data_IF_122464421971
#
_entry.id   IF_122464421971
#
_cell.length_a   1.000
_cell.length_b   1.000
_cell.length_c   1.000
_cell.angle_alpha   90.00
_cell.angle_beta   90.00
_cell.angle_gamma   90.00
#
_symmetry.space_group_name_H-M   'P 1'
#
loop_
_entity.id
_entity.type
_entity.pdbx_description
1 polymer ?
#
# COMPACT_ATOMS: atom_id res chain seq x y z
N UNK A 1 -8.88 -9.08 26.75
CA UNK A 1 -8.27 -8.21 26.23
C UNK A 1 -8.97 -7.54 25.47
N UNK A 2 -8.50 -6.00 25.44
CA UNK A 2 -8.42 -5.03 24.44
C UNK A 2 -7.62 -5.03 23.34
N UNK A 3 -8.67 -5.32 22.02
CA UNK A 3 -8.09 -5.24 20.87
C UNK A 3 -8.19 -4.46 20.05
N UNK A 4 -7.54 -3.35 18.79
CA UNK A 4 -8.10 -2.72 18.50
C UNK A 4 -8.18 -2.85 16.81
N UNK A 5 -8.88 -2.54 16.14
CA UNK A 5 -9.15 -3.13 14.42
C UNK A 5 -9.41 -2.06 13.89
N UNK A 6 -8.61 -2.05 12.51
CA UNK A 6 -8.65 -1.34 11.77
C UNK A 6 -9.16 -1.63 10.46
N UNK A 7 -10.10 -1.08 10.13
CA UNK A 7 -10.62 -1.50 8.53
C UNK A 7 -10.26 -0.73 7.19
N UNK A 8 -10.32 -0.93 6.09
CA UNK A 8 -9.83 -0.07 5.28
C UNK A 8 -10.44 -0.38 3.69
N UNK A 9 -10.78 0.43 2.83
CA UNK A 9 -11.17 0.15 1.56
C UNK A 9 -13.00 -0.37 1.80
N UNK A 10 -13.22 -1.57 0.89
CA UNK A 10 -14.86 -1.58 1.22
C UNK A 10 -14.82 -2.78 2.17
N UNK A 11 -13.87 -2.68 3.23
CA UNK A 11 -14.51 -3.42 4.41
C UNK A 11 -14.38 -2.55 5.29
N UNK A 12 -14.27 -0.75 5.09
CA UNK A 12 -14.39 0.17 6.34
C UNK A 12 -15.94 0.87 5.91
N UNK A 13 -16.56 0.31 4.56
CA UNK A 13 -17.66 0.90 3.98
C UNK A 13 -18.54 -0.29 4.60
N UNK A 14 -18.41 -1.77 3.97
CA UNK A 14 -19.16 -2.22 5.13
C UNK A 14 -19.33 -2.40 6.51
N UNK A 15 -18.66 -1.99 6.97
CA UNK A 15 -18.68 -1.77 8.81
C UNK A 15 -19.47 -0.30 8.99
N UNK A 16 -19.15 0.63 8.24
CA UNK A 16 -19.73 1.85 8.25
C UNK A 16 -18.48 2.29 9.56
N UNK A 17 -17.70 2.14 9.33
CA UNK A 17 -16.55 2.55 10.53
C UNK A 17 -15.08 1.89 10.33
N UNK A 18 -13.80 3.02 10.30
CA UNK A 18 -12.52 3.06 9.72
C UNK A 18 -12.10 1.82 11.47
N UNK A 19 -12.47 2.30 12.19
CA UNK A 19 -12.02 1.52 13.74
C UNK A 19 -12.65 1.14 14.50
N UNK A 20 -12.77 -0.35 15.20
CA UNK A 20 -13.53 -0.97 15.71
C UNK A 20 -12.78 -1.48 17.05
N UNK A 21 -12.80 -1.05 18.52
CA UNK A 21 -12.42 -1.78 19.71
C UNK A 21 -13.33 -2.71 19.97
N UNK A 22 -13.09 -4.29 20.57
CA UNK A 22 -13.27 -5.20 20.86
C UNK A 22 -12.74 -6.02 21.85
N UNK A 23 -13.54 -6.52 22.66
CA UNK A 23 -12.69 -7.22 23.99
C UNK A 23 -12.56 -9.04 23.78
N UNK A 24 -11.55 -9.31 23.94
CA UNK A 24 -11.74 -10.84 23.56
C UNK A 24 -10.85 -11.67 24.48
N UNK A 25 -11.35 -12.70 24.93
CA UNK A 25 -10.56 -13.68 25.99
C UNK A 25 -9.07 -13.67 25.68
N UNK A 26 -8.51 -13.87 26.52
CA UNK A 26 -6.92 -14.07 26.29
C UNK A 26 -6.48 -15.09 25.42
N UNK A 27 -5.51 -15.25 24.64
CA UNK A 27 -4.95 -16.35 23.55
C UNK A 27 -6.06 -16.23 22.68
N UNK A 28 -6.83 -15.43 22.09
CA UNK A 28 -7.43 -15.51 21.26
C UNK A 28 -6.70 -15.63 19.95
N UNK A 29 -6.89 -16.22 19.09
CA UNK A 29 -6.31 -15.60 17.64
C UNK A 29 -7.11 -14.70 16.65
N UNK A 30 -6.02 -14.74 15.76
CA UNK A 30 -6.51 -13.67 14.41
C UNK A 30 -8.12 -14.39 14.45
N UNK A 31 -7.89 -15.63 13.55
CA UNK A 31 -8.93 -16.13 13.10
C UNK A 31 -10.24 -16.04 13.73
N UNK A 32 -10.31 -16.68 15.32
CA UNK A 32 -11.46 -16.48 16.18
C UNK A 32 -11.66 -15.18 16.62
N UNK A 33 -10.87 -13.77 16.24
CA UNK A 33 -11.46 -12.60 16.41
C UNK A 33 -12.24 -11.88 15.17
N UNK A 34 -12.01 -12.68 13.66
CA UNK A 34 -12.62 -11.98 13.00
C UNK A 34 -13.69 -13.08 12.37
N UNK A 35 -13.76 -14.25 12.86
CA UNK A 35 -15.51 -14.99 13.38
C UNK A 35 -15.98 -14.02 14.15
N UNK A 36 -15.58 -13.44 15.10
CA UNK A 36 -16.25 -12.78 16.12
C UNK A 36 -16.80 -11.35 15.21
N UNK A 37 -15.89 -10.15 14.71
CA UNK A 37 -16.43 -9.44 13.97
C UNK A 37 -17.44 -9.70 13.46
N UNK A 38 -17.35 -10.70 12.46
CA UNK A 38 -18.61 -11.69 11.01
C UNK A 38 -20.20 -11.44 11.98
N UNK A 39 -19.74 -12.02 13.34
CA UNK A 39 -21.27 -11.72 14.01
C UNK A 39 -21.50 -10.57 14.78
N UNK A 40 -20.56 -9.60 14.85
CA UNK A 40 -21.34 -8.81 15.24
C UNK A 40 -21.54 -7.58 14.21
N UNK A 41 -20.57 -7.93 13.06
CA UNK A 41 -20.49 -6.45 11.53
C UNK A 41 -21.57 -7.92 10.78
N UNK A 42 -22.43 -8.35 10.01
CA UNK A 42 -22.83 -9.22 9.32
C UNK A 42 -22.43 -9.06 8.06
N UNK A 43 -22.18 -7.55 7.18
CA UNK A 43 -22.08 -7.21 6.23
C UNK A 43 -20.57 -7.33 5.74
N UNK A 44 -19.36 -7.71 6.72
CA UNK A 44 -18.10 -8.11 6.57
C UNK A 44 -18.13 -9.27 6.44
N UNK A 45 -18.97 -10.54 7.00
CA UNK A 45 -19.40 -12.14 5.95
C UNK A 45 -18.94 -12.45 5.38
N UNK A 46 -19.56 -11.47 3.99
CA UNK A 46 -19.42 -11.70 2.68
C UNK A 46 -18.15 -11.06 2.06
N UNK A 47 -17.38 -10.57 2.85
CA UNK A 47 -15.89 -9.96 2.10
C UNK A 47 -14.40 -10.73 2.59
N UNK A 48 -14.95 -11.70 4.10
CA UNK A 48 -13.59 -12.20 4.50
C UNK A 48 -12.85 -13.02 4.17
N UNK A 49 -13.67 -13.81 2.57
CA UNK A 49 -12.57 -14.88 2.18
C UNK A 49 -11.35 -14.19 0.96
N UNK A 50 -11.34 -13.09 1.33
CA UNK A 50 -9.98 -12.47 0.48
C UNK A 50 -9.28 -11.60 1.78
N UNK A 51 -9.62 -11.70 2.46
CA UNK A 51 -9.37 -10.55 3.73
C UNK A 51 -7.53 -10.64 4.11
N UNK A 52 -7.15 -9.64 3.72
CA UNK A 52 -5.49 -9.66 4.23
C UNK A 52 -5.24 -9.38 5.66
N UNK A 53 -4.42 -10.05 6.75
CA UNK A 53 -4.36 -9.21 7.96
C UNK A 53 -2.88 -8.89 8.19
N UNK A 54 -2.74 -7.58 8.77
CA UNK A 54 -1.70 -7.22 9.64
C UNK A 54 -1.85 -7.15 11.14
N UNK A 55 -0.79 -7.65 11.75
CA UNK A 55 -0.97 -7.32 13.33
C UNK A 55 0.46 -6.65 13.57
N UNK A 56 0.05 -5.14 14.22
CA UNK A 56 1.17 -4.12 14.86
C UNK A 56 1.42 -3.62 13.20
N UNK A 57 1.22 -3.71 11.96
CA UNK A 57 1.82 -2.97 11.07
C UNK A 57 2.72 -3.93 10.18
N UNK A 58 1.86 -5.09 10.75
CA UNK A 58 3.15 -6.23 9.51
C UNK A 58 2.55 -7.61 9.41
N UNK A 59 2.16 -8.36 8.07
CA UNK A 59 1.41 -9.65 7.76
C UNK A 59 1.46 -10.33 8.80
N UNK A 60 0.24 -10.94 9.16
CA UNK A 60 0.30 -12.02 9.84
C UNK A 60 -0.70 -12.94 9.40
N UNK A 61 -0.42 -13.88 9.94
CA UNK A 61 -1.64 -15.46 9.83
C UNK A 61 -2.35 -15.55 10.88
N UNK A 62 -3.65 -16.12 10.40
CA UNK A 62 -4.39 -16.47 10.88
C UNK A 62 -4.50 -17.40 12.48
N UNK A 63 -3.26 -17.96 12.70
CA UNK A 63 -3.53 -18.58 13.63
C UNK A 63 -2.69 -17.56 14.81
N UNK A 64 -2.38 -17.02 14.35
CA UNK A 64 -1.17 -16.03 15.15
C UNK A 64 -1.95 -15.55 16.17
N UNK A 65 -1.52 -15.71 17.54
CA UNK A 65 -2.36 -15.12 19.58
C UNK A 65 -2.03 -13.92 19.47
N UNK A 66 -3.33 -13.65 19.95
CA UNK A 66 -3.02 -12.00 19.99
C UNK A 66 -2.93 -11.37 21.49
N UNK A 67 -2.29 -10.31 21.65
CA UNK A 67 -2.00 -9.73 23.24
C UNK A 67 -2.61 -8.26 23.57
N UNK A 68 -3.01 -8.15 24.83
CA UNK A 68 -3.35 -6.98 24.97
C UNK A 68 -3.03 -5.64 24.56
N UNK A 69 -3.76 -4.98 23.75
CA UNK A 69 -3.16 -3.72 23.07
C UNK A 69 -2.49 -3.98 21.65
N UNK A 70 -2.54 -4.93 20.69
CA UNK A 70 -2.57 -5.18 19.83
C UNK A 70 -3.35 -4.36 19.04
N UNK A 71 -2.97 -3.79 17.66
CA UNK A 71 -3.44 -3.47 16.38
C UNK A 71 -3.20 -4.55 15.49
N UNK A 72 -4.83 -4.73 15.33
CA UNK A 72 -5.35 -5.84 13.98
C UNK A 72 -5.84 -4.87 12.77
N UNK A 73 -5.05 -5.13 12.00
CA UNK A 73 -5.68 -4.21 10.38
C UNK A 73 -6.51 -5.34 9.74
N UNK A 74 -7.51 -5.23 9.09
CA UNK A 74 -7.97 -5.69 8.06
C UNK A 74 -8.12 -4.46 6.72
N UNK A 75 -7.87 -5.78 5.95
CA UNK A 75 -8.16 -4.87 4.85
C UNK A 75 -8.57 -6.05 3.22
N UNK A 76 -8.76 -5.42 2.01
CA UNK A 76 -8.63 -6.33 0.66
C UNK A 76 -7.39 -6.43 0.28
N UNK A 77 -7.08 -6.92 -0.41
CA UNK A 77 -6.05 -7.33 -1.52
C UNK A 77 -5.28 -6.22 -1.99
N UNK A 78 -4.33 -5.52 -1.75
CA UNK A 78 -4.05 -4.35 -2.41
C UNK A 78 -3.72 -3.79 -3.51
N UNK A 79 -4.56 -3.04 -3.86
CA UNK A 79 -4.05 -2.03 -5.42
C UNK A 79 -3.36 -1.15 -5.69
N UNK A 80 -2.59 -0.53 -4.52
CA UNK A 80 -1.22 0.03 -4.51
C UNK A 80 -2.25 1.94 -4.57
N UNK A 81 -2.11 2.51 -3.05
CA UNK A 81 -1.87 4.01 -3.00
C UNK A 81 -2.47 4.06 -1.31
N UNK A 82 -2.09 4.80 -0.89
CA UNK A 82 -1.67 5.79 -0.12
C UNK A 82 -2.29 6.06 1.25
N UNK A 83 -1.69 7.76 2.10
CA UNK A 83 -1.62 7.92 3.11
C UNK A 83 -0.79 8.58 3.95
N UNK A 84 -0.74 9.68 3.92
CA UNK A 84 1.08 10.38 4.77
C UNK A 84 0.56 10.35 6.42
N UNK A 85 1.97 9.46 6.89
CA UNK A 85 2.85 9.79 8.28
C UNK A 85 4.26 9.63 7.88
N UNK A 86 4.73 10.62 8.41
CA UNK A 86 6.42 10.58 8.77
C UNK A 86 6.91 10.93 7.04
N UNK A 87 7.23 11.70 6.47
CA UNK A 87 7.75 12.18 5.62
C UNK A 87 9.82 11.94 5.61
N UNK A 88 9.75 10.01 5.39
CA UNK A 88 11.68 10.51 5.28
C UNK A 88 11.55 11.09 3.87
N UNK A 89 12.15 11.96 3.39
CA UNK A 89 12.25 13.41 2.03
C UNK A 89 12.21 11.66 0.65
N UNK A 90 12.47 10.74 0.66
CA UNK A 90 12.48 9.71 -0.05
C UNK A 90 11.66 8.59 -0.25
N UNK A 91 10.99 8.26 0.82
CA UNK A 91 9.81 7.21 1.31
C UNK A 91 8.34 8.30 1.74
N UNK A 92 7.53 8.40 0.74
CA UNK A 92 6.50 9.18 1.34
C UNK A 92 4.85 8.85 0.95
N UNK A 93 4.08 9.14 1.45
CA UNK A 93 2.59 9.46 1.34
C UNK A 93 2.03 10.32 1.38
N UNK A 94 1.50 11.48 0.29
CA UNK A 94 0.73 12.12 0.25
C UNK A 94 -0.17 12.61 -0.33
N UNK A 95 -1.29 13.65 0.02
CA UNK A 95 -1.97 14.23 -0.72
C UNK A 95 -1.93 15.60 -1.56
N UNK A 96 -0.18 15.74 -1.61
CA UNK A 96 0.26 16.75 -2.14
C UNK A 96 0.46 16.06 -3.72
N UNK A 97 0.33 17.31 -4.76
CA UNK A 97 0.70 16.85 -6.13
C UNK A 97 2.59 16.26 -5.70
N UNK A 98 2.90 15.35 -6.25
CA UNK A 98 4.05 14.66 -6.96
C UNK A 98 4.78 15.00 -8.40
N UNK A 99 5.77 15.42 -8.30
CA UNK A 99 6.33 15.62 -9.91
C UNK A 99 7.51 14.75 -10.15
N UNK A 100 7.82 14.51 -11.49
CA UNK A 100 9.01 13.47 -11.93
C UNK A 100 10.10 14.52 -11.48
N UNK A 101 10.17 15.68 -11.89
CA UNK A 101 11.83 16.41 -11.66
C UNK A 101 11.86 16.14 -10.18
N UNK A 102 11.04 16.84 -9.54
CA UNK A 102 11.38 16.73 -7.99
C UNK A 102 11.88 15.33 -7.56
N UNK A 103 11.28 13.82 -7.80
CA UNK A 103 11.69 13.18 -7.82
C UNK A 103 12.78 12.15 -8.06
N UNK A 104 13.23 12.34 -9.37
CA UNK A 104 14.60 12.15 -9.96
C UNK A 104 15.32 13.42 -9.48
N UNK A 105 15.61 14.44 -8.70
CA UNK A 105 16.33 15.43 -7.89
C UNK A 105 16.66 14.63 -6.55
N UNK A 106 15.91 13.79 -5.73
CA UNK A 106 15.98 13.40 -4.79
C UNK A 106 16.88 12.34 -4.87
N UNK A 107 16.92 11.59 -6.19
CA UNK A 107 17.96 10.60 -6.03
C UNK A 107 19.11 10.37 -6.68
N UNK A 108 19.62 11.72 -7.21
CA UNK A 108 20.88 12.30 -7.68
C UNK A 108 21.67 12.69 -6.87
N UNK A 109 23.15 12.23 -6.84
CA UNK A 109 24.30 12.25 -5.89
C UNK A 109 25.28 12.00 -7.15
N UNK A 110 26.76 12.70 -6.63
CA UNK A 110 28.01 13.20 -6.61
C UNK A 110 28.41 11.77 -7.71
N UNK A 111 27.81 10.55 -7.82
CA UNK A 111 28.33 9.31 -7.88
C UNK A 111 27.27 9.17 -9.37
N UNK A 112 26.34 9.39 -9.11
CA UNK A 112 25.20 9.38 -10.41
C UNK A 112 25.60 9.47 -11.80
N UNK A 113 25.35 8.64 -12.94
CA UNK A 113 25.84 9.12 -13.79
C UNK A 113 23.90 8.63 -14.70
N UNK A 114 23.05 7.75 -14.53
CA UNK A 114 22.31 7.48 -14.98
C UNK A 114 20.62 7.58 -13.78
N UNK A 115 19.75 8.21 -14.37
CA UNK A 115 18.85 7.97 -13.26
C UNK A 115 17.31 7.40 -14.15
N UNK A 116 16.65 6.41 -13.54
CA UNK A 116 15.50 5.93 -14.43
C UNK A 116 14.01 6.43 -13.30
N UNK A 117 13.12 7.03 -14.06
CA UNK A 117 12.20 7.24 -12.91
C UNK A 117 10.80 6.67 -13.68
N UNK A 118 9.68 6.11 -12.57
CA UNK A 118 8.67 5.53 -13.61
C UNK A 118 7.29 6.50 -12.85
N UNK A 119 6.28 7.27 -13.47
CA UNK A 119 4.93 7.99 -12.83
C UNK A 119 3.53 6.92 -13.53
N UNK A 120 3.13 6.41 -12.33
CA UNK A 120 2.04 5.76 -12.56
C UNK A 120 0.93 7.48 -13.03
N UNK A 121 0.28 7.61 -13.84
CA UNK A 121 -0.57 8.84 -14.20
C UNK A 121 -2.27 8.02 -14.40
N UNK A 122 -3.12 8.71 -13.72
CA UNK A 122 -4.71 8.23 -13.62
C UNK A 122 -4.94 8.77 -14.94
N UNK A 123 -5.67 7.60 -15.76
CA UNK A 123 -6.03 7.97 -17.29
C UNK A 123 -7.57 7.53 -17.16
N UNK A 124 -8.02 7.81 -18.42
CA UNK A 124 -9.84 8.12 -18.26
C UNK A 124 -10.42 6.90 -18.65
N UNK A 125 -9.88 5.66 -18.82
CA UNK A 125 -10.33 4.43 -19.14
C UNK A 125 -9.92 3.34 -18.32
N UNK A 126 -10.32 2.12 -17.23
CA UNK A 126 -9.68 1.07 -16.94
C UNK A 126 -10.95 -0.20 -17.32
N UNK A 127 -9.90 -0.84 -17.60
CA UNK A 127 -11.01 -2.29 -18.01
C UNK A 127 -12.09 -2.20 -18.95
N UNK A 128 -11.96 -1.05 -19.84
CA UNK A 128 -13.23 -0.92 -21.05
C UNK A 128 -14.10 0.25 -20.60
N UNK A 129 -13.86 0.59 -19.28
CA UNK A 129 -15.16 1.69 -19.02
C UNK A 129 -14.52 3.27 -18.76
N UNK A 130 -15.30 3.68 -18.71
CA UNK A 130 -15.04 5.18 -18.61
C UNK A 130 -14.42 5.46 -17.12
N UNK A 131 -13.40 6.43 -17.33
CA UNK A 131 -13.29 6.46 -15.86
C UNK A 131 -13.08 8.21 -15.30
N UNK A 132 -13.86 9.00 -14.47
CA UNK A 132 -13.37 10.41 -14.40
C UNK A 132 -12.54 10.67 -13.61
N UNK A 133 -12.50 9.94 -12.27
CA UNK A 133 -11.27 10.25 -11.01
C UNK A 133 -10.90 8.71 -10.66
N UNK A 134 -10.21 8.77 -9.76
CA UNK A 134 -9.49 7.76 -9.07
C UNK A 134 -9.44 8.61 -7.64
N UNK A 135 -9.67 7.44 -6.91
CA UNK A 135 -9.86 7.48 -4.69
C UNK A 135 -8.77 6.87 -4.52
N UNK A 136 -7.25 7.46 -4.04
CA UNK A 136 -6.67 6.03 -3.15
C UNK A 136 -6.76 6.18 -1.85
N UNK A 137 -6.56 4.82 -1.15
CA UNK A 137 -6.97 4.65 0.52
C UNK A 137 -5.64 4.05 0.94
N UNK A 138 -4.94 4.41 1.83
CA UNK A 138 -4.00 3.18 2.14
C UNK A 138 -3.78 3.36 4.11
N UNK A 139 -3.19 2.16 4.66
CA UNK A 139 -2.44 2.02 5.99
C UNK A 139 -1.76 2.53 6.18
N UNK A 140 -1.31 3.84 6.30
CA UNK A 140 -0.10 4.75 5.90
C UNK A 140 1.24 4.40 6.46
N UNK A 141 1.31 4.69 7.86
CA UNK A 141 1.98 3.59 8.89
C UNK A 141 2.80 2.13 8.31
N UNK A 142 2.31 1.69 8.12
CA UNK A 142 2.49 0.20 7.00
C UNK A 142 3.04 0.73 5.74
N UNK A 143 2.34 1.49 5.10
CA UNK A 143 2.69 1.94 3.76
C UNK A 143 3.98 2.67 3.64
N UNK A 144 4.57 3.28 4.61
CA UNK A 144 5.74 3.95 4.31
C UNK A 144 6.84 2.55 4.66
N UNK A 145 6.68 2.09 5.80
CA UNK A 145 7.45 0.57 5.98
C UNK A 145 7.95 0.10 4.72
N UNK A 146 6.62 -0.37 4.53
CA UNK A 146 6.76 -1.68 2.85
C UNK A 146 7.17 -0.26 1.76
N UNK A 147 7.67 0.58 1.49
CA UNK A 147 8.01 1.66 0.57
C UNK A 147 9.77 1.25 1.01
N UNK A 148 9.77 1.32 2.16
CA UNK A 148 11.54 1.29 2.47
C UNK A 148 12.21 -0.03 2.23
N UNK A 149 11.65 -1.08 2.59
CA UNK A 149 11.34 -2.38 2.15
C UNK A 149 11.83 -3.06 0.66
N UNK A 150 10.64 -2.68 -0.04
CA UNK A 150 10.78 -2.48 -1.30
C UNK A 150 12.48 -1.69 -1.60
N UNK A 151 12.42 -0.88 -1.75
CA UNK A 151 14.06 0.38 -1.71
C UNK A 151 15.24 -0.92 -1.65
N UNK A 152 15.27 -1.63 -0.12
CA UNK A 152 15.94 -2.64 0.92
C UNK A 152 16.48 -3.64 -0.32
N UNK A 153 15.25 -3.94 -0.81
CA UNK A 153 14.85 -5.53 -1.61
C UNK A 153 15.19 -4.87 -2.75
N UNK A 154 15.58 -4.26 -3.54
CA UNK A 154 15.58 -3.57 -5.19
C UNK A 154 17.50 -3.33 -4.92
N UNK A 155 17.77 -3.01 -3.56
CA UNK A 155 19.63 -2.56 -3.49
C UNK A 155 20.38 -3.88 -3.31
N UNK A 156 19.70 -4.99 -2.50
CA UNK A 156 20.12 -6.21 -2.34
C UNK A 156 20.09 -7.18 -3.75
N UNK A 157 19.55 -6.69 -4.43
CA UNK A 157 19.40 -7.05 -5.93
C UNK A 157 20.29 -6.26 -7.10
N UNK A 158 20.64 -5.60 -7.05
CA UNK A 158 21.08 -4.12 -7.30
C UNK A 158 22.08 -3.73 -6.33
N UNK A 159 23.39 -4.45 -5.92
CA UNK A 159 24.14 -3.44 -5.67
C UNK A 159 24.59 -2.35 -5.80
N UNK A 160 24.82 -1.69 -7.28
CA UNK A 160 25.42 -0.35 -7.52
C UNK A 160 24.56 0.80 -7.67
N UNK A 161 22.78 0.02 -7.39
CA UNK A 161 22.32 1.22 -7.34
C UNK A 161 22.64 2.46 -6.04
N UNK A 162 22.47 4.11 -6.84
CA UNK A 162 23.34 5.15 -6.02
C UNK A 162 21.98 5.40 -4.95
N UNK A 163 20.67 5.77 -5.45
CA UNK A 163 19.77 6.24 -4.28
C UNK A 163 18.47 5.41 -5.14
N UNK A 164 17.70 5.48 -4.22
CA UNK A 164 15.91 5.24 -4.35
C UNK A 164 15.25 6.27 -3.39
N UNK A 165 14.08 6.75 -4.40
CA UNK A 165 12.96 7.64 -4.00
C UNK A 165 11.77 6.77 -4.43
N UNK A 166 10.68 6.86 -3.40
CA UNK A 166 9.30 6.18 -4.10
C UNK A 166 8.11 7.18 -2.98
N UNK A 167 7.58 7.67 -3.79
CA UNK A 167 6.66 8.67 -3.52
C UNK A 167 5.15 8.12 -3.76
N UNK A 168 4.02 8.48 -3.02
CA UNK A 168 2.94 7.99 -3.89
C UNK A 168 1.82 8.87 -3.13
N UNK A 169 0.78 9.60 -3.79
CA UNK A 169 -0.10 10.17 -3.68
C UNK A 169 -1.60 9.54 -3.49
N UNK A 170 -2.19 10.32 -2.36
CA UNK A 170 -3.53 9.58 -2.30
C UNK A 170 -4.70 10.63 -2.20
N UNK A 171 -6.10 10.47 -1.74
CA UNK A 171 -7.22 11.00 -2.08
C UNK A 171 -7.71 11.31 -3.45
N UNK A 172 -8.47 11.36 -3.78
CA UNK A 172 -8.95 11.80 -4.99
C UNK A 172 -7.93 12.89 -6.15
N UNK A 173 -7.55 11.88 -7.24
CA UNK A 173 -6.70 12.22 -8.59
C UNK A 173 -7.78 12.51 -9.29
N UNK A 174 -7.37 13.14 -10.12
CA UNK A 174 -7.57 13.74 -11.74
C UNK A 174 -6.78 13.00 -12.63
N UNK A 175 -7.34 12.99 -13.77
CA UNK A 175 -7.36 12.38 -15.11
C UNK A 175 -5.51 13.35 -15.40
N UNK A 176 -4.86 11.98 -15.49
CA UNK A 176 -3.24 13.06 -15.78
C UNK A 176 -2.89 13.59 -15.03
N UNK A 177 -3.04 13.41 -13.43
CA UNK A 177 -2.06 13.45 -12.21
C UNK A 177 -1.89 12.53 -11.82
N UNK A 178 -0.26 12.44 -11.48
CA UNK A 178 0.42 11.27 -11.24
C UNK A 178 0.10 10.67 -9.94
N UNK A 179 -0.12 9.74 -9.38
CA UNK A 179 0.14 8.74 -8.65
C UNK A 179 0.68 8.33 -7.66
N UNK A 180 1.65 7.88 -8.50
CA UNK A 180 2.82 7.27 -7.91
C UNK A 180 4.03 7.70 -8.98
N UNK A 181 4.91 8.01 -7.68
CA UNK A 181 6.38 7.78 -8.82
C UNK A 181 7.44 7.43 -7.83
N UNK A 182 8.33 6.41 -9.10
CA UNK A 182 9.32 5.60 -8.34
C UNK A 182 10.81 6.26 -9.07
N UNK A 183 11.52 6.95 -8.27
CA UNK A 183 13.24 7.06 -9.00
C UNK A 183 14.18 6.41 -8.45
N UNK A 184 15.09 5.90 -9.31
CA UNK A 184 16.23 5.25 -9.34
C UNK A 184 17.05 5.66 -9.80
N UNK A 185 18.51 5.68 -9.39
CA UNK A 185 19.87 6.62 -10.02
C UNK A 185 21.27 5.01 -9.61
N UNK A 186 21.87 5.49 -10.45
CA UNK A 186 22.87 4.25 -10.71
C UNK A 186 23.79 4.85 -10.85
N UNK A 187 25.13 4.28 -10.77
CA UNK A 187 26.60 5.15 -11.58
C UNK A 187 26.64 4.95 -13.07
N UNK A 188 25.92 3.56 -13.62
CA UNK A 188 25.98 3.84 -15.29
C UNK A 188 24.97 3.20 -15.46
N UNK A 189 23.82 3.72 -16.68
CA UNK A 189 22.92 3.15 -17.16
C UNK A 189 22.64 1.41 -17.54
N UNK A 190 23.79 0.30 -16.96
CA UNK A 190 23.83 -1.12 -17.05
C UNK A 190 24.02 -1.29 -15.50
N UNK A 191 23.79 -0.29 -14.90
CA UNK A 191 24.09 -0.97 -13.38
C UNK A 191 22.87 -1.15 -12.52
N UNK A 192 21.79 -1.44 -13.59
CA UNK A 192 20.26 -1.82 -12.50
C UNK A 192 19.35 -0.83 -12.43
N UNK A 193 19.59 0.60 -12.91
CA UNK A 193 18.48 1.56 -12.43
C UNK A 193 17.16 1.26 -13.02
N UNK A 194 17.45 0.62 -14.56
CA UNK A 194 15.96 0.37 -14.96
C UNK A 194 15.41 -1.01 -14.22
N UNK A 195 16.04 -1.98 -14.21
CA UNK A 195 15.16 -3.03 -13.05
C UNK A 195 14.95 -3.12 -11.97
N UNK A 196 15.88 -2.59 -11.16
CA UNK A 196 15.41 -1.87 -10.01
C UNK A 196 14.27 -0.67 -10.16
N UNK A 197 14.31 -0.25 -10.72
CA UNK A 197 12.83 1.11 -11.27
C UNK A 197 11.64 -0.16 -11.63
N UNK A 198 11.69 -0.86 -12.30
CA UNK A 198 10.59 -2.47 -12.79
C UNK A 198 10.41 -2.85 -11.62
N UNK A 199 11.10 -3.29 -10.92
CA UNK A 199 11.74 -4.10 -9.37
C UNK A 199 10.75 -3.19 -8.35
N UNK A 200 10.63 -2.23 -8.17
CA UNK A 200 9.92 -1.47 -7.32
C UNK A 200 8.67 -1.30 -7.48
N UNK A 201 8.34 -0.63 -8.45
CA UNK A 201 6.91 -0.58 -9.06
C UNK A 201 5.75 -1.76 -8.48
N UNK A 202 6.71 -3.15 -9.32
CA UNK A 202 6.05 -4.17 -9.40
C UNK A 202 5.37 -4.59 -7.65
N UNK A 203 6.97 -4.66 -6.99
CA UNK A 203 7.02 -5.21 -5.60
C UNK A 203 6.07 -4.07 -4.74
N UNK A 204 6.00 -2.72 -4.82
CA UNK A 204 5.03 -1.91 -4.04
C UNK A 204 3.49 -2.50 -4.58
N UNK A 205 2.68 -2.70 -5.78
CA UNK A 205 1.83 -3.43 -5.97
C UNK A 205 1.48 -4.72 -5.23
N UNK A 206 2.85 -5.24 -4.67
CA UNK A 206 2.11 -6.39 -4.20
C UNK A 206 2.37 -6.16 -2.44
N UNK A 207 2.99 -5.59 -2.19
CA UNK A 207 3.23 -5.40 -0.62
C UNK A 207 2.86 -4.56 0.19
N UNK A 208 2.98 -3.07 -0.56
CA UNK A 208 1.99 -1.76 -0.29
C UNK A 208 0.73 -1.63 0.07
N UNK A 209 0.14 -2.07 1.66
CA UNK A 209 -1.12 -1.76 1.63
C UNK A 209 -1.63 -0.59 1.01
N UNK A 210 -2.33 -0.49 0.45
CA UNK A 210 -2.98 0.84 -0.89
C UNK A 210 -3.79 0.04 -2.02
N UNK A 211 -5.22 0.94 -1.76
CA UNK A 211 -6.27 0.73 -2.35
C UNK A 211 -6.32 2.22 -3.20
N UNK A 212 -7.12 1.16 -4.11
CA UNK A 212 -7.66 2.17 -5.32
C UNK A 212 -9.23 1.90 -5.43
N UNK A 213 -9.86 3.07 -5.57
CA UNK A 213 -11.30 3.09 -6.06
C UNK A 213 -11.44 4.22 -7.10
N UNK A 214 -12.14 3.48 -8.28
CA UNK A 214 -12.40 4.07 -9.39
C UNK A 214 -13.71 4.75 -9.43
N UNK A 215 -14.16 5.61 -9.72
CA UNK A 215 -15.45 6.61 -10.02
C UNK A 215 -15.31 7.21 -11.85
N UNK A 216 -16.37 6.83 -12.13
CA UNK A 216 -17.00 6.78 -13.42
C UNK A 216 -18.67 7.33 -14.00
N UNK A 217 -19.00 7.05 -14.86
CA UNK A 217 -20.21 7.54 -15.17
C UNK A 217 -21.51 6.04 -14.42
N UNK A 218 -21.14 5.30 -14.58
CA UNK A 218 -21.65 4.13 -13.99
C UNK A 218 -21.49 3.77 -12.46
N UNK A 219 -20.89 4.76 -11.78
CA UNK A 219 -20.79 4.77 -10.41
C UNK A 219 -19.04 4.74 -9.76
N UNK A 220 -18.99 4.34 -8.55
CA UNK A 220 -17.71 4.36 -7.87
C UNK A 220 -17.20 2.44 -7.46
N UNK A 221 -16.37 2.01 -7.99
CA UNK A 221 -15.95 0.76 -7.36
C UNK A 221 -14.69 0.41 -6.53
N UNK A 222 -14.90 -0.30 -5.76
CA UNK A 222 -12.88 -0.59 -5.24
C UNK A 222 -12.28 -1.56 -5.92
N UNK A 223 -10.77 -1.11 -6.87
CA UNK A 223 -10.32 -2.33 -7.34
C UNK A 223 -9.17 -3.25 -5.93
N UNK A 224 -9.94 -4.27 -6.76
CA UNK A 224 -8.85 -5.30 -5.54
C UNK A 224 -7.77 -5.37 -6.59
N UNK A 225 -6.76 -6.19 -5.78
CA UNK A 225 -5.57 -6.61 -6.45
C UNK A 225 -5.68 -7.75 -6.49
N UNK A 226 -4.41 -8.70 -7.02
CA UNK A 226 -4.69 -10.16 -7.13
C UNK A 226 -3.46 -10.84 -6.34
N UNK A 227 -2.71 -9.68 -5.63
CA UNK A 227 -1.41 -10.72 -5.00
C UNK A 227 -2.05 -10.82 -3.55
N UNK A 228 -1.44 -11.64 -2.90
CA UNK A 228 -2.17 -11.84 -1.44
C UNK A 228 -0.37 -12.21 -0.69
N UNK A 229 -0.11 -11.00 0.21
CA UNK A 229 0.73 -10.87 1.49
C UNK A 229 0.81 -11.92 2.14
N UNK A 230 1.74 -12.62 2.53
CA UNK A 230 1.87 -13.53 3.74
C UNK A 230 3.10 -12.88 4.43
N UNK A 231 3.27 -14.11 5.65
CA UNK A 231 4.52 -13.41 6.71
C UNK A 231 5.52 -13.86 5.84
N UNK A 232 6.05 -14.37 4.85
CA UNK A 232 7.09 -14.57 3.84
C UNK A 232 7.89 -12.56 3.80
N UNK A 233 6.47 -11.82 3.30
CA UNK A 233 6.85 -10.27 3.19
C UNK A 233 6.71 -9.50 4.12
N UNK A 234 6.46 -10.16 5.18
CA UNK A 234 6.89 -9.66 6.68
C UNK A 234 8.51 -9.32 6.71
N UNK A 235 8.59 -8.33 7.59
CA UNK A 235 10.27 -7.76 7.85
C UNK A 235 11.07 -8.38 9.31
#
# INVERSE_FOLDING_TARGET
MKIKVKLFARLRELAGTNTIEINTPENTTIAELIETLQTEYPKLAAAAANTIVSLNKDFAELQTHLHEGDEVALFPPVSGGSGSAGSDEKFAITYDPISLDDMAAKVVKPKTGAVAVFGGVVRNISGGKDVDFLEYEAYEAMAVAKLKQVAAEAREKWPKIVDIAITQRIGQLDIGENAVIVAVSSPHRGDGCFEACAYAINRLKEIVPIWKKETGPDGSEWIEGDYMPSTTDAQ
#
